data_IF_848571897843
#
_entry.id   IF_848571897843
#
_cell.length_a   1.000
_cell.length_b   1.000
_cell.length_c   1.000
_cell.angle_alpha   90.00
_cell.angle_beta   90.00
_cell.angle_gamma   90.00
#
_symmetry.space_group_name_H-M   'P 1'
#
loop_
_entity.id
_entity.type
_entity.pdbx_description
1 polymer ?
#
# COMPACT_ATOMS: atom_id res chain seq x y z
N UNK A 1 6.86 -23.60 -15.51
CA UNK A 1 6.82 -24.77 -15.58
C UNK A 1 4.69 -24.67 -16.24
N UNK A 2 4.44 -24.60 -17.60
CA UNK A 2 3.00 -24.61 -17.14
C UNK A 2 2.04 -26.01 -16.69
N UNK A 3 1.37 -25.99 -15.63
CA UNK A 3 0.67 -27.28 -15.55
C UNK A 3 -0.98 -26.77 -15.30
N UNK A 4 -1.58 -27.70 -16.23
CA UNK A 4 -3.06 -27.78 -16.36
C UNK A 4 -3.84 -28.44 -14.69
N UNK A 5 -4.81 -28.11 -14.48
CA UNK A 5 -5.65 -28.47 -13.22
C UNK A 5 -6.70 -27.84 -13.51
N UNK A 6 -7.52 -29.12 -13.56
CA UNK A 6 -9.03 -29.33 -13.85
C UNK A 6 -9.94 -28.39 -12.65
N UNK A 7 -9.87 -28.28 -10.97
CA UNK A 7 -10.32 -28.14 -9.84
C UNK A 7 -9.78 -27.31 -9.13
N UNK A 8 -10.28 -26.27 -8.19
CA UNK A 8 -9.53 -25.61 -7.60
C UNK A 8 -9.34 -26.41 -6.31
N UNK A 9 -9.34 -27.49 -5.64
CA UNK A 9 -9.28 -28.44 -5.02
C UNK A 9 -7.93 -28.76 -4.32
N UNK A 10 -7.02 -28.21 -5.80
CA UNK A 10 -6.04 -29.11 -5.77
C UNK A 10 -5.52 -27.98 -4.44
N UNK A 11 -4.25 -28.68 -3.80
CA UNK A 11 -4.02 -28.15 -2.54
C UNK A 11 -2.72 -26.80 -2.63
N UNK A 12 -2.14 -27.00 -4.17
CA UNK A 12 -1.13 -26.30 -4.35
C UNK A 12 -1.84 -24.79 -4.75
N UNK A 13 -3.17 -24.51 -4.84
CA UNK A 13 -4.05 -23.48 -5.00
C UNK A 13 -4.62 -22.33 -3.98
N UNK A 14 -4.01 -23.14 -2.83
CA UNK A 14 -4.39 -22.83 -1.17
C UNK A 14 -4.62 -21.47 -1.18
N UNK A 15 -3.22 -20.75 -1.66
CA UNK A 15 -2.50 -19.66 -1.57
C UNK A 15 -4.49 -18.39 -2.31
N UNK A 16 -4.58 -19.05 -2.70
CA UNK A 16 -5.52 -18.32 -3.93
C UNK A 16 -6.98 -18.67 -3.75
N UNK A 17 -7.30 -19.56 -3.23
CA UNK A 17 -8.45 -20.40 -2.89
C UNK A 17 -9.16 -20.53 -1.32
N UNK A 18 -8.47 -21.00 -0.76
CA UNK A 18 -8.87 -21.06 0.70
C UNK A 18 -8.33 -20.08 2.15
N UNK A 19 -7.29 -19.82 1.76
CA UNK A 19 -6.36 -19.53 2.89
C UNK A 19 -6.79 -17.47 2.61
N UNK A 20 -7.63 -17.34 4.18
CA UNK A 20 -7.74 -16.02 4.51
C UNK A 20 -6.25 -14.71 4.20
N UNK A 21 -6.71 -13.52 4.19
CA UNK A 21 -5.26 -12.08 4.55
C UNK A 21 -4.51 -12.54 5.40
N UNK A 22 -5.45 -12.99 6.87
CA UNK A 22 -4.71 -13.01 7.73
C UNK A 22 -3.44 -14.71 7.90
N UNK A 23 -4.18 -15.60 7.52
CA UNK A 23 -3.23 -16.50 7.01
C UNK A 23 -2.08 -16.47 6.33
N UNK A 24 -2.65 -15.82 4.81
CA UNK A 24 -1.44 -15.55 3.71
C UNK A 24 -0.48 -14.51 4.38
N UNK A 25 -0.84 -13.86 5.19
CA UNK A 25 0.49 -12.74 6.20
C UNK A 25 1.27 -13.41 6.78
N UNK A 26 0.90 -14.45 7.64
CA UNK A 26 0.94 -15.67 8.37
C UNK A 26 2.43 -15.07 9.56
N UNK A 27 1.54 -14.09 10.48
CA UNK A 27 2.28 -13.54 11.29
C UNK A 27 3.17 -14.03 12.00
N UNK A 28 2.91 -15.50 12.73
CA UNK A 28 3.69 -16.33 13.35
C UNK A 28 5.26 -17.01 12.35
N UNK A 29 4.90 -16.74 11.14
CA UNK A 29 6.21 -17.20 10.32
C UNK A 29 5.99 -16.16 9.29
N UNK A 30 6.65 -14.74 9.37
CA UNK A 30 6.57 -13.90 8.79
C UNK A 30 7.17 -14.39 7.10
N UNK A 31 8.42 -15.06 7.05
CA UNK A 31 9.62 -15.21 5.90
C UNK A 31 8.41 -16.14 5.11
N UNK A 32 7.17 -17.24 5.57
CA UNK A 32 6.26 -18.08 4.80
C UNK A 32 5.03 -16.91 4.45
N UNK A 33 5.09 -15.73 5.26
CA UNK A 33 4.20 -14.65 3.94
C UNK A 33 3.38 -14.89 2.89
N UNK A 34 2.73 -14.67 2.57
CA UNK A 34 2.27 -14.32 0.91
C UNK A 34 1.46 -13.23 0.64
N UNK A 35 1.43 -12.79 -0.39
CA UNK A 35 0.76 -11.60 -1.27
C UNK A 35 0.10 -12.33 -2.30
N UNK A 36 -1.36 -11.66 -3.40
CA UNK A 36 -2.05 -12.02 -3.88
C UNK A 36 -1.69 -10.74 -5.20
N UNK A 37 -1.06 -10.78 -5.98
CA UNK A 37 -1.58 -9.74 -6.86
C UNK A 37 -2.34 -10.14 -8.37
N UNK A 38 -3.27 -9.17 -8.37
CA UNK A 38 -4.58 -9.47 -9.31
C UNK A 38 -4.17 -8.71 -10.70
N UNK A 39 -4.40 -9.17 -11.91
CA UNK A 39 -3.62 -8.38 -13.40
C UNK A 39 -2.01 -8.67 -13.62
N UNK A 40 -2.16 -8.72 -14.71
CA UNK A 40 -1.16 -8.69 -15.76
C UNK A 40 -0.03 -7.52 -15.43
N UNK A 41 -0.18 -6.10 -15.21
CA UNK A 41 0.16 -4.73 -14.69
C UNK A 41 0.60 -4.62 -13.13
N UNK A 42 -0.33 -5.37 -11.80
CA UNK A 42 -0.22 -5.55 -10.90
C UNK A 42 1.53 -6.50 -10.83
N UNK A 43 1.13 -7.78 -10.93
CA UNK A 43 1.93 -8.62 -11.47
C UNK A 43 2.92 -8.24 -11.59
N UNK A 44 3.72 -7.62 -13.11
CA UNK A 44 4.86 -6.76 -13.64
C UNK A 44 4.74 -5.82 -12.64
N UNK A 45 4.42 -5.05 -12.00
CA UNK A 45 5.33 -4.12 -11.03
C UNK A 45 5.51 -5.13 -9.82
N UNK A 46 4.91 -6.33 -9.28
CA UNK A 46 5.67 -6.81 -8.11
C UNK A 46 6.71 -7.67 -8.75
N UNK A 47 7.03 -8.21 -9.79
CA UNK A 47 8.31 -8.27 -10.46
C UNK A 47 9.52 -7.45 -10.32
N UNK A 48 8.73 -6.00 -10.70
CA UNK A 48 10.03 -4.90 -10.67
C UNK A 48 10.57 -4.14 -9.66
N UNK A 49 9.29 -4.43 -8.88
CA UNK A 49 9.55 -4.07 -7.63
C UNK A 49 10.38 -5.11 -6.49
N UNK A 50 10.98 -6.39 -7.51
CA UNK A 50 11.74 -7.19 -7.07
C UNK A 50 11.25 -8.40 -5.87
N UNK A 51 10.16 -8.51 -6.05
CA UNK A 51 8.71 -9.61 -4.97
C UNK A 51 9.43 -11.02 -5.72
N UNK A 52 9.20 -12.06 -4.64
CA UNK A 52 9.89 -13.12 -5.03
C UNK A 52 8.69 -14.18 -5.20
N UNK A 53 8.08 -14.49 -7.18
CA UNK A 53 7.55 -14.57 -7.62
C UNK A 53 7.39 -16.63 -6.79
N UNK A 54 5.50 -17.12 -6.34
CA UNK A 54 5.69 -18.39 -5.98
C UNK A 54 4.84 -19.44 -7.04
N UNK A 55 4.34 -18.61 -7.77
CA UNK A 55 3.67 -19.65 -8.60
C UNK A 55 2.18 -18.26 -9.53
N UNK A 56 1.80 -18.56 -10.56
CA UNK A 56 1.34 -17.74 -11.44
C UNK A 56 -0.51 -18.95 -11.53
N UNK A 57 -1.40 -17.97 -11.30
CA UNK A 57 -3.15 -18.86 -12.27
C UNK A 57 -3.71 -17.85 -13.03
N UNK A 58 -4.46 -18.39 -14.08
CA UNK A 58 -5.04 -17.95 -14.84
C UNK A 58 -5.72 -19.26 -15.76
N UNK A 59 -6.82 -18.32 -16.74
CA UNK A 59 -7.23 -19.03 -17.78
C UNK A 59 -6.23 -19.05 -18.85
N UNK A 60 -6.59 -20.25 -20.14
CA UNK A 60 -5.76 -20.56 -20.77
C UNK A 60 -5.79 -19.48 -22.08
N UNK A 61 -7.25 -18.89 -22.31
CA UNK A 61 -7.12 -17.76 -23.16
C UNK A 61 -6.12 -16.33 -22.88
N UNK A 62 -6.04 -16.45 -21.16
CA UNK A 62 -4.70 -15.35 -20.93
C UNK A 62 -2.85 -15.39 -21.48
N UNK A 63 -2.71 -16.96 -21.39
CA UNK A 63 -1.46 -17.74 -21.74
C UNK A 63 -0.93 -16.10 -22.99
N UNK A 64 -1.53 -15.81 -23.86
CA UNK A 64 -0.58 -15.26 -25.20
C UNK A 64 -0.35 -13.81 -24.76
N UNK A 65 -1.09 -13.41 -23.72
CA UNK A 65 -1.04 -11.98 -23.49
C UNK A 65 -0.24 -11.84 -22.06
N UNK A 66 0.17 -13.06 -21.29
CA UNK A 66 0.87 -13.02 -20.23
C UNK A 66 2.20 -13.77 -20.66
N UNK A 67 2.78 -14.24 -22.03
CA UNK A 67 3.73 -14.28 -22.05
C UNK A 67 5.39 -13.62 -21.44
N UNK A 68 4.96 -12.38 -21.90
CA UNK A 68 6.18 -11.98 -21.49
C UNK A 68 6.90 -11.82 -19.39
N UNK A 69 5.34 -12.17 -18.81
CA UNK A 69 5.36 -12.40 -17.60
C UNK A 69 5.87 -13.38 -16.99
N UNK A 70 5.47 -14.68 -17.75
CA UNK A 70 6.10 -16.25 -17.71
C UNK A 70 7.46 -15.86 -18.12
N UNK A 71 7.37 -15.81 -18.83
CA UNK A 71 9.08 -15.96 -19.47
C UNK A 71 9.93 -15.20 -18.65
N UNK A 72 9.96 -14.01 -17.48
CA UNK A 72 10.49 -13.19 -17.22
C UNK A 72 10.74 -13.90 -15.46
N UNK A 73 9.37 -14.96 -15.41
CA UNK A 73 9.21 -15.69 -14.08
C UNK A 73 10.24 -16.50 -13.91
N UNK A 74 10.04 -17.71 -15.49
CA UNK A 74 11.13 -18.98 -15.75
C UNK A 74 12.42 -18.56 -15.63
N UNK A 75 12.88 -16.84 -15.91
CA UNK A 75 14.32 -16.62 -15.38
C UNK A 75 14.12 -16.51 -14.04
N UNK A 76 13.65 -15.92 -13.45
CA UNK A 76 14.02 -16.30 -11.47
C UNK A 76 14.20 -17.85 -11.35
N UNK A 77 12.96 -18.70 -11.98
CA UNK A 77 13.24 -19.76 -11.17
C UNK A 77 12.32 -20.63 -12.78
N UNK A 78 12.94 -21.40 -13.28
CA UNK A 78 11.49 -22.27 -14.05
C UNK A 78 10.66 -23.20 -13.52
N UNK A 79 11.34 -23.48 -12.08
CA UNK A 79 10.40 -24.61 -11.80
C UNK A 79 8.92 -24.08 -10.89
N UNK A 80 8.58 -22.85 -11.49
CA UNK A 80 7.80 -21.71 -10.70
C UNK A 80 6.47 -22.57 -11.27
N UNK A 81 5.85 -22.32 -10.57
CA UNK A 81 4.12 -23.42 -11.85
C UNK A 81 3.36 -22.00 -12.20
N UNK A 82 3.28 -22.25 -13.40
CA UNK A 82 2.05 -21.39 -13.87
C UNK A 82 0.71 -22.39 -14.01
N UNK A 83 -0.08 -22.23 -13.48
CA UNK A 83 -1.50 -22.48 -13.24
C UNK A 83 -2.44 -22.33 -14.19
N UNK A 84 -3.17 -23.14 -15.24
CA UNK A 84 -4.09 -23.29 -15.80
C UNK A 84 -4.87 -23.78 -15.57
N UNK A 85 -6.70 -23.02 -15.13
CA UNK A 85 -7.76 -23.75 -14.30
C UNK A 85 -8.45 -23.21 -15.87
N UNK A 86 -9.79 -24.27 -15.80
CA UNK A 86 -11.36 -23.61 -16.74
C UNK A 86 -11.80 -22.45 -16.27
N UNK A 87 -12.51 -21.85 -16.86
CA UNK A 87 -13.27 -20.45 -16.23
C UNK A 87 -14.01 -20.45 -15.33
N UNK A 88 -14.96 -22.05 -15.06
CA UNK A 88 -15.72 -21.64 -14.30
C UNK A 88 -15.33 -22.08 -12.63
N UNK A 89 -14.00 -22.85 -13.25
CA UNK A 89 -13.66 -22.90 -11.54
C UNK A 89 -12.93 -21.48 -10.86
N UNK A 90 -12.23 -20.74 -12.01
CA UNK A 90 -11.86 -19.39 -11.56
C UNK A 90 -12.36 -18.25 -11.18
N UNK A 91 -14.35 -18.34 -11.47
CA UNK A 91 -15.39 -17.73 -11.27
C UNK A 91 -15.65 -18.06 -10.05
N UNK A 92 -15.60 -19.28 -9.90
CA UNK A 92 -15.58 -19.67 -8.12
C UNK A 92 -14.99 -18.81 -7.15
N UNK A 93 -13.70 -19.19 -7.42
CA UNK A 93 -12.95 -18.39 -6.96
C UNK A 93 -12.90 -16.82 -6.38
N UNK A 94 -13.21 -16.05 -7.73
CA UNK A 94 -12.98 -14.69 -7.35
C UNK A 94 -14.64 -13.85 -7.33
N UNK A 95 -15.65 -14.44 -7.37
CA UNK A 95 -17.40 -13.99 -7.12
C UNK A 95 -17.31 -13.67 -8.59
N UNK A 96 -16.27 -12.88 -9.46
CA UNK A 96 -16.63 -12.29 -10.74
C UNK A 96 -15.92 -12.70 -11.75
N UNK A 97 -16.15 -12.35 -12.66
CA UNK A 97 -14.97 -12.67 -13.64
C UNK A 97 -13.56 -12.05 -13.76
N UNK A 98 -12.68 -12.86 -13.95
CA UNK A 98 -11.16 -12.46 -14.24
C UNK A 98 -11.18 -11.84 -15.12
N UNK A 99 -11.27 -10.54 -15.48
CA UNK A 99 -11.44 -9.76 -16.10
C UNK A 99 -10.05 -9.18 -16.97
N UNK A 100 -9.24 -9.83 -16.24
CA UNK A 100 -7.55 -8.61 -16.15
C UNK A 100 -6.26 -9.57 -16.42
N UNK A 101 -6.73 -10.88 -16.51
CA UNK A 101 -5.32 -11.76 -16.90
C UNK A 101 -5.05 -13.05 -15.99
N UNK A 102 -4.45 -12.37 -14.65
CA UNK A 102 -3.64 -13.68 -14.06
C UNK A 102 -4.09 -13.46 -12.41
N UNK A 103 -3.67 -14.01 -11.85
CA UNK A 103 -3.45 -14.19 -10.17
C UNK A 103 -2.03 -14.91 -9.83
N UNK A 104 -1.20 -13.98 -9.19
CA UNK A 104 0.19 -14.11 -8.71
C UNK A 104 0.55 -14.18 -7.15
N UNK A 105 0.92 -15.62 -7.11
CA UNK A 105 1.36 -15.41 -5.83
C UNK A 105 2.89 -15.46 -5.48
N UNK A 106 3.03 -14.10 -4.41
CA UNK A 106 4.35 -14.09 -4.33
C UNK A 106 4.94 -13.68 -3.05
N UNK A 107 6.06 -14.37 -2.70
CA UNK A 107 6.59 -14.25 -1.05
C UNK A 107 6.51 -12.77 -0.49
N UNK A 108 5.71 -12.06 0.48
CA UNK A 108 5.94 -10.95 1.00
C UNK A 108 7.34 -10.56 1.32
N UNK A 109 7.70 -9.42 1.16
CA UNK A 109 8.90 -8.58 1.38
C UNK A 109 9.55 -8.77 3.26
N UNK A 110 10.74 -8.77 3.43
CA UNK A 110 11.16 -8.40 4.88
C UNK A 110 10.29 -7.17 5.15
N UNK A 111 9.72 -6.75 6.13
CA UNK A 111 9.19 -5.53 6.62
C UNK A 111 10.88 -4.27 7.18
N UNK A 112 10.82 -3.39 5.95
CA UNK A 112 11.51 -2.33 6.22
C UNK A 112 11.36 -1.69 8.05
N UNK A 113 12.77 -1.22 7.90
CA UNK A 113 12.66 -0.22 9.37
C UNK A 113 11.99 1.13 8.64
N UNK A 114 11.57 2.32 9.44
CA UNK A 114 11.15 3.17 9.24
C UNK A 114 12.68 4.54 8.59
N UNK A 115 13.67 4.04 9.57
CA UNK A 115 14.71 4.31 8.86
C UNK A 115 15.41 4.07 7.62
N UNK A 116 14.95 2.75 7.40
CA UNK A 116 15.14 2.23 5.86
C UNK A 116 14.37 2.56 4.71
N UNK A 117 13.17 3.00 5.35
CA UNK A 117 11.84 3.55 4.40
C UNK A 117 12.26 4.68 4.03
N UNK A 118 12.26 5.74 5.41
CA UNK A 118 12.82 7.45 4.66
C UNK A 118 14.26 7.57 4.38
N UNK A 119 14.94 6.09 3.98
CA UNK A 119 16.45 6.82 3.37
C UNK A 119 16.05 7.92 2.22
N UNK A 120 17.06 9.02 2.46
CA UNK A 120 16.64 9.87 1.34
C UNK A 120 15.56 10.80 1.14
N UNK A 121 13.94 10.43 2.09
CA UNK A 121 12.89 11.17 1.86
C UNK A 121 13.07 12.12 2.28
N UNK A 122 12.69 13.24 1.23
CA UNK A 122 11.95 14.52 1.42
C UNK A 122 10.98 14.97 2.06
N UNK A 123 9.81 13.88 1.36
CA UNK A 123 8.44 14.12 1.80
C UNK A 123 7.69 12.58 2.25
N UNK A 124 7.53 12.41 3.62
CA UNK A 124 6.20 11.36 3.89
C UNK A 124 5.07 11.57 3.95
N UNK A 125 4.33 10.34 4.26
CA UNK A 125 3.01 10.28 4.10
C UNK A 125 2.94 9.34 5.28
N UNK A 126 2.37 10.04 6.53
CA UNK A 126 1.97 8.79 8.15
C UNK A 126 0.63 8.75 7.91
N UNK A 127 0.44 7.46 7.68
CA UNK A 127 -1.21 6.65 7.78
C UNK A 127 -1.73 6.26 9.34
N UNK A 128 -2.21 7.21 9.72
CA UNK A 128 -2.77 7.15 11.30
C UNK A 128 -4.09 6.03 11.63
N UNK A 129 -4.25 5.01 11.70
CA UNK A 129 -5.30 3.92 11.92
C UNK A 129 -6.33 3.85 10.56
N UNK A 130 -6.07 3.88 9.27
CA UNK A 130 -6.47 3.96 8.21
C UNK A 130 -7.60 2.16 8.24
N UNK A 131 -8.23 1.72 8.60
CA UNK A 131 -8.84 0.85 8.47
C UNK A 131 -10.11 0.44 7.35
N UNK A 132 -9.56 0.68 5.88
CA UNK A 132 -10.19 0.57 4.90
C UNK A 132 -9.10 0.84 4.08
N UNK A 133 -9.13 -0.94 3.15
CA UNK A 133 -8.04 -0.99 2.02
C UNK A 133 -8.60 -0.70 1.14
N UNK A 134 -9.19 0.04 0.80
CA UNK A 134 -9.75 0.72 -0.73
C UNK A 134 -9.05 1.96 -0.34
N UNK A 135 -9.11 2.75 0.95
CA UNK A 135 -8.47 3.86 1.12
C UNK A 135 -6.77 3.75 1.26
N UNK A 136 -6.39 2.69 1.96
CA UNK A 136 -4.92 2.47 2.11
C UNK A 136 -4.75 1.99 0.58
N UNK A 137 -5.07 1.66 -0.50
CA UNK A 137 -4.27 1.80 -1.63
C UNK A 137 -4.38 2.66 -2.39
N UNK A 138 -5.66 3.84 -2.48
CA UNK A 138 -6.06 4.47 -3.41
C UNK A 138 -4.47 5.62 -2.68
N UNK A 139 -4.39 5.95 -1.18
CA UNK A 139 -3.38 6.47 -0.99
C UNK A 139 -2.17 6.25 -1.33
N UNK A 140 -1.69 4.95 -1.40
CA UNK A 140 -0.52 4.44 -1.95
C UNK A 140 0.17 4.55 -3.28
N UNK A 141 -1.18 4.93 -3.87
CA UNK A 141 -1.51 5.22 -5.73
C UNK A 141 -1.10 6.81 -5.96
N UNK A 142 -1.61 7.43 -5.16
CA UNK A 142 -1.54 9.01 -5.10
C UNK A 142 -0.33 9.18 -4.56
N UNK A 143 0.56 8.66 -3.58
CA UNK A 143 1.54 8.91 -3.46
C UNK A 143 2.63 8.51 -4.16
N UNK A 144 2.39 7.70 -4.79
CA UNK A 144 3.81 6.68 -5.79
C UNK A 144 3.88 7.94 -7.10
N UNK A 145 2.54 8.40 -7.69
CA UNK A 145 2.22 9.05 -8.63
C UNK A 145 2.44 10.43 -8.46
N UNK A 146 2.25 11.19 -7.44
CA UNK A 146 2.92 12.34 -7.04
C UNK A 146 3.89 13.09 -6.62
N UNK A 147 5.08 11.59 -6.40
CA UNK A 147 6.26 11.89 -5.86
C UNK A 147 6.16 12.04 -4.08
N UNK A 148 5.72 11.19 -3.59
CA UNK A 148 5.99 11.01 -2.38
C UNK A 148 6.96 10.06 -2.05
N UNK A 149 7.57 10.10 -1.19
CA UNK A 149 9.21 9.62 -1.08
C UNK A 149 8.72 8.11 -0.46
N UNK A 150 8.02 8.57 0.89
CA UNK A 150 7.82 7.04 1.65
C UNK A 150 6.21 7.19 1.97
N UNK A 151 5.99 5.66 2.44
CA UNK A 151 4.78 5.81 3.44
C UNK A 151 4.77 5.38 4.59
N UNK A 152 4.72 5.83 5.57
CA UNK A 152 4.13 5.24 7.30
C UNK A 152 2.76 4.63 7.78
N UNK A 153 2.95 4.13 8.37
CA UNK A 153 1.67 3.06 8.58
C UNK A 153 1.13 2.82 10.13
N UNK A 154 0.56 3.17 10.77
CA UNK A 154 0.77 3.14 12.61
C UNK A 154 0.24 1.58 12.19
N UNK A 155 0.44 0.87 13.72
CA UNK A 155 0.00 -0.49 13.94
C UNK A 155 -1.73 -0.57 13.36
N UNK A 156 -2.22 0.03 13.91
CA UNK A 156 -3.99 0.12 13.88
C UNK A 156 -4.27 -0.14 11.94
N UNK A 157 -3.41 0.11 10.93
CA UNK A 157 -3.50 0.88 10.02
C UNK A 157 -3.98 -1.07 9.42
N UNK A 158 -5.02 -0.79 8.64
CA UNK A 158 -4.69 -1.99 7.99
C UNK A 158 -3.18 -2.54 6.14
N UNK A 159 -3.15 -3.68 6.52
CA UNK A 159 -2.11 -3.87 5.70
C UNK A 159 -2.10 -3.79 4.18
N UNK A 160 -1.16 -2.42 3.37
CA UNK A 160 -1.32 -2.07 2.59
C UNK A 160 -0.93 -3.52 1.37
N UNK A 161 -0.20 -4.69 1.73
CA UNK A 161 0.02 -5.75 1.22
C UNK A 161 -1.41 -6.82 0.83
N UNK A 162 -2.69 -6.46 1.26
CA UNK A 162 -3.81 -7.05 1.19
C UNK A 162 -4.04 -7.21 -0.29
N UNK A 163 -4.91 -7.96 -0.88
CA UNK A 163 -5.09 -8.45 -2.03
C UNK A 163 -6.06 -6.93 -2.06
N UNK A 164 -7.31 -6.78 -1.28
CA UNK A 164 -7.74 -5.17 -2.45
C UNK A 164 -6.94 -3.95 -2.07
N UNK A 165 -5.93 -4.34 -1.07
CA UNK A 165 -4.56 -2.49 -1.22
C UNK A 165 -4.13 -3.21 -1.98
N UNK A 166 -3.37 -3.96 -2.83
CA UNK A 166 -2.44 -4.21 -3.91
C UNK A 166 -2.87 -4.03 -5.36
N UNK A 167 -4.69 -4.63 -5.33
CA UNK A 167 -5.43 -4.18 -6.54
C UNK A 167 -5.80 -2.89 -6.58
N UNK A 168 -6.48 -1.93 -5.36
CA UNK A 168 -6.70 -0.79 -5.51
C UNK A 168 -5.30 0.55 -6.33
N UNK A 169 -4.56 -0.02 -5.64
CA UNK A 169 -2.73 0.64 -5.59
C UNK A 169 -2.60 0.98 -7.30
N UNK A 170 -2.88 -0.23 -7.70
CA UNK A 170 -2.70 -1.15 -9.04
C UNK A 170 -1.09 -1.25 -8.78
N UNK A 171 -0.96 -2.04 -8.10
CA UNK A 171 0.68 -2.64 -7.65
C UNK A 171 1.63 -1.55 -7.45
N UNK A 172 1.44 0.01 -6.61
CA UNK A 172 2.28 0.94 -6.41
C UNK A 172 2.57 0.82 -4.95
N UNK A 173 1.97 0.39 -4.71
CA UNK A 173 2.86 -0.21 -3.10
C UNK A 173 3.76 -1.06 -3.58
N UNK A 174 4.15 -1.44 -4.32
CA UNK A 174 5.65 -2.10 -4.73
C UNK A 174 6.55 -1.32 -4.86
N UNK A 175 6.38 -0.28 -5.83
CA UNK A 175 7.21 0.92 -6.14
C UNK A 175 7.63 2.01 -5.15
N UNK A 176 6.69 2.33 -4.13
CA UNK A 176 7.20 3.44 -2.59
C UNK A 176 7.39 2.63 -1.48
N UNK A 177 8.77 2.97 -1.03
CA UNK A 177 9.17 1.91 0.18
C UNK A 177 7.65 2.75 1.19
N UNK A 178 7.99 1.50 2.03
CA UNK A 178 7.06 1.44 3.15
C UNK A 178 7.31 0.92 4.25
N UNK A 179 6.72 1.67 5.50
CA UNK A 179 6.89 0.59 6.93
C UNK A 179 6.04 0.72 7.82
N UNK A 180 6.59 0.07 9.18
CA UNK A 180 5.36 0.09 10.21
C UNK A 180 6.17 1.38 10.65
N UNK A 181 5.09 2.21 11.87
CA UNK A 181 5.96 3.39 12.51
C UNK A 181 4.71 3.07 13.88
N UNK A 182 5.78 3.18 15.21
CA UNK A 182 4.93 2.49 16.22
C UNK A 182 4.68 1.01 16.69
N UNK A 183 4.88 0.73 17.66
CA UNK A 183 4.43 -0.21 18.53
C UNK A 183 3.11 -0.43 18.79
N UNK A 184 2.63 0.24 19.47
CA UNK A 184 1.29 0.30 19.45
C UNK A 184 0.24 1.31 18.95
N UNK A 185 -0.79 1.02 19.01
CA UNK A 185 -1.58 1.78 18.09
C UNK A 185 -2.53 2.85 19.55
N UNK A 186 -2.23 2.68 20.53
CA UNK A 186 -2.67 4.07 21.56
C UNK A 186 -1.19 4.99 22.14
N UNK A 187 -0.50 4.16 21.48
CA UNK A 187 1.20 5.17 21.85
C UNK A 187 1.89 5.64 21.18
N UNK A 188 1.85 5.23 19.49
CA UNK A 188 2.41 5.16 18.43
C UNK A 188 2.88 7.09 18.13
N UNK A 189 2.04 7.81 19.01
CA UNK A 189 2.69 9.19 18.55
C UNK A 189 3.14 9.46 19.75
N UNK A 190 3.47 9.06 20.94
CA UNK A 190 4.42 9.02 21.80
C UNK A 190 5.94 8.68 21.34
N UNK A 191 6.15 7.82 20.48
CA UNK A 191 7.31 6.93 19.88
C UNK A 191 7.91 7.38 18.08
N UNK A 192 6.84 7.30 17.54
CA UNK A 192 6.61 7.48 16.33
C UNK A 192 7.07 9.69 16.14
N UNK A 193 6.65 10.14 16.43
CA UNK A 193 6.78 11.22 16.48
C UNK A 193 8.06 11.90 16.42
N UNK A 194 8.76 11.58 17.90
CA UNK A 194 9.96 11.63 17.95
C UNK A 194 10.79 10.94 17.01
N UNK A 195 10.75 10.08 16.85
CA UNK A 195 11.34 9.44 15.66
C UNK A 195 11.63 10.06 14.32
N UNK A 196 10.51 10.78 14.00
CA UNK A 196 10.41 11.51 13.11
C UNK A 196 11.20 12.78 12.74
N UNK A 197 10.98 12.96 14.12
CA UNK A 197 12.14 14.30 14.41
C UNK A 197 13.23 14.32 14.67
N UNK A 198 13.89 12.78 14.88
CA UNK A 198 15.48 12.52 15.03
C UNK A 198 15.81 12.28 13.22
N UNK A 199 14.73 11.99 12.87
CA UNK A 199 15.40 11.94 11.02
C UNK A 199 15.07 13.13 10.28
N UNK A 200 15.13 14.36 11.11
CA UNK A 200 14.65 15.76 10.63
C UNK A 200 13.84 16.24 9.72
N UNK A 201 12.41 15.62 9.98
CA UNK A 201 11.08 15.70 9.38
C UNK A 201 10.76 16.29 10.00
N UNK A 202 10.01 17.64 9.93
CA UNK A 202 8.69 18.54 10.14
C UNK A 202 7.25 17.55 10.29
N UNK A 203 6.24 17.74 11.60
CA UNK A 203 5.72 16.69 11.16
C UNK A 203 4.40 17.67 10.79
N UNK A 204 3.24 17.44 10.25
CA UNK A 204 1.51 18.26 9.76
C UNK A 204 1.04 17.44 9.98
N UNK A 205 0.13 17.59 10.87
CA UNK A 205 -1.25 16.87 10.89
C UNK A 205 -2.52 17.30 10.22
N UNK A 206 -3.31 16.78 9.47
CA UNK A 206 -4.02 17.16 8.76
C UNK A 206 -5.18 16.63 9.47
N UNK A 207 -5.78 18.21 10.07
CA UNK A 207 -6.74 18.17 10.83
C UNK A 207 -7.58 19.41 10.97
N UNK A 208 -8.62 19.59 11.79
CA UNK A 208 -9.35 20.77 11.49
C UNK A 208 -8.98 21.15 12.88
N UNK A 209 -8.50 22.46 13.46
CA UNK A 209 -8.18 22.81 14.92
C UNK A 209 -8.65 24.32 14.32
N UNK A 210 -8.93 25.18 15.68
CA UNK A 210 -8.95 26.69 15.58
C UNK A 210 -7.40 27.35 15.48
N UNK A 211 -6.22 26.31 15.46
CA UNK A 211 -4.70 26.73 14.91
C UNK A 211 -4.89 26.38 13.64
N UNK A 212 -5.22 25.80 13.40
CA UNK A 212 -4.68 25.12 11.82
C UNK A 212 -4.21 26.61 10.88
N UNK A 213 -2.91 25.99 10.00
CA UNK A 213 -2.72 26.77 9.15
C UNK A 213 -3.30 26.37 7.65
N UNK A 214 -3.29 26.81 6.81
CA UNK A 214 -3.66 26.64 5.68
C UNK A 214 -2.43 25.73 4.94
N UNK A 215 -3.22 24.42 4.00
CA UNK A 215 -2.33 23.48 3.64
C UNK A 215 -1.35 24.64 2.48
N UNK A 216 -2.02 25.64 1.88
CA UNK A 216 -1.14 26.66 1.28
C UNK A 216 -0.05 27.31 1.75
N UNK A 217 0.02 27.11 2.93
CA UNK A 217 1.06 27.84 3.58
C UNK A 217 2.66 27.59 3.48
N UNK A 218 3.39 28.92 3.23
CA UNK A 218 4.78 28.53 2.37
C UNK A 218 5.32 28.26 3.47
N UNK A 219 5.16 28.49 5.05
CA UNK A 219 6.33 27.67 5.75
C UNK A 219 6.09 26.11 5.82
N UNK A 220 5.22 25.44 5.05
CA UNK A 220 5.30 24.11 4.85
C UNK A 220 5.84 24.02 3.78
N UNK A 221 6.30 24.60 2.31
CA UNK A 221 7.15 24.56 1.64
C UNK A 221 8.32 24.53 1.48
N UNK A 222 8.75 25.32 2.26
CA UNK A 222 10.16 25.66 3.27
C UNK A 222 10.56 24.74 4.11
N UNK A 223 10.06 24.07 4.41
CA UNK A 223 10.67 22.70 5.38
C UNK A 223 11.40 22.18 4.66
N UNK A 224 12.23 21.31 5.01
CA UNK A 224 13.47 20.69 4.13
C UNK A 224 12.99 19.43 3.90
N UNK A 225 12.37 18.44 4.87
CA UNK A 225 11.50 17.08 5.06
C UNK A 225 10.31 17.66 5.88
N UNK A 226 9.51 16.92 5.23
CA UNK A 226 7.89 16.86 5.66
C UNK A 226 7.13 15.54 5.74
N UNK A 227 6.80 15.19 7.23
CA UNK A 227 5.86 14.44 7.60
C UNK A 227 4.30 15.00 7.74
N UNK A 228 3.53 14.00 6.60
CA UNK A 228 2.39 14.47 6.59
C UNK A 228 1.63 13.24 7.78
N UNK A 229 1.02 13.66 8.47
CA UNK A 229 -0.09 12.81 8.95
C UNK A 229 -1.77 12.58 8.86
N UNK A 230 -2.05 11.47 8.36
CA UNK A 230 -3.52 11.46 7.83
C UNK A 230 -4.20 10.36 8.52
N UNK A 231 -5.48 11.20 8.97
CA UNK A 231 -6.37 10.15 9.96
C UNK A 231 -7.45 9.41 9.33
N UNK A 232 -8.13 8.52 9.91
CA UNK A 232 -9.40 7.77 9.58
C UNK A 232 -10.55 9.04 9.19
N UNK A 233 -11.93 8.23 8.32
CA UNK A 233 -13.02 8.74 7.82
C UNK A 233 -13.38 9.03 9.20
N UNK A 234 -14.27 10.13 9.95
CA UNK A 234 -14.96 9.77 10.85
C UNK A 234 -14.49 10.72 12.08
N UNK A 235 -13.58 10.08 12.96
CA UNK A 235 -12.82 10.45 13.87
C UNK A 235 -11.70 11.40 13.66
N UNK A 236 -11.01 11.33 12.10
CA UNK A 236 -9.95 11.73 12.05
C UNK A 236 -8.55 11.39 12.70
N UNK A 237 -7.41 12.86 13.46
CA UNK A 237 -6.56 12.18 14.15
C UNK A 237 -6.52 12.15 15.04
N UNK A 238 -6.10 11.29 16.31
CA UNK A 238 -5.62 11.45 17.88
C UNK A 238 -5.67 12.79 18.19
N UNK A 239 -5.97 13.37 18.85
CA UNK A 239 -5.62 14.49 19.94
C UNK A 239 -4.08 14.68 20.09
N UNK A 240 -3.76 13.37 20.74
CA UNK A 240 -2.35 12.93 21.52
C UNK A 240 -1.66 13.22 20.32
N UNK A 241 -1.92 13.20 18.86
CA UNK A 241 -0.71 13.12 17.55
C UNK A 241 -1.28 14.77 17.11
N UNK A 242 -1.94 15.31 16.80
CA UNK A 242 -2.36 16.70 16.54
C UNK A 242 -1.25 17.47 17.73
N UNK A 243 -1.58 17.13 19.24
CA UNK A 243 -0.70 17.92 20.04
C UNK A 243 1.08 17.77 20.10
N UNK A 244 1.37 16.71 19.33
CA UNK A 244 2.73 16.44 19.10
C UNK A 244 2.92 16.95 18.10
N UNK A 245 2.51 17.25 16.80
CA UNK A 245 2.55 17.86 15.64
C UNK A 245 3.46 19.22 15.29
N UNK A 246 4.19 19.48 14.87
CA UNK A 246 4.66 20.92 14.73
C UNK A 246 3.56 21.52 13.89
N UNK A 247 2.77 21.24 13.14
CA UNK A 247 1.58 21.81 12.64
C UNK A 247 0.40 21.15 12.32
N UNK A 248 -0.47 21.37 12.64
CA UNK A 248 -2.10 21.30 12.32
C UNK A 248 -2.43 22.03 11.33
N UNK A 249 -2.61 21.38 10.27
CA UNK A 249 -2.68 21.79 8.73
C UNK A 249 -4.36 21.53 7.75
N UNK A 250 -4.89 22.39 7.23
CA UNK A 250 -6.18 22.29 6.38
C UNK A 250 -6.02 22.01 5.44
N UNK A 251 -7.08 21.70 4.58
CA UNK A 251 -7.38 21.68 3.22
C UNK A 251 -8.59 22.97 3.74
N UNK A 252 -8.33 24.16 2.58
CA UNK A 252 -9.46 25.14 2.88
C UNK A 252 -10.82 24.58 1.95
N UNK A 253 -12.35 24.46 2.77
CA UNK A 253 -12.89 23.84 2.05
C UNK A 253 -14.56 25.20 2.41
N UNK A 254 -15.01 24.74 1.46
CA UNK A 254 -16.18 25.39 0.91
C UNK A 254 -18.19 24.78 1.52
N UNK A 255 -18.92 25.84 0.94
CA UNK A 255 -20.52 25.20 1.36
C UNK A 255 -20.46 24.42 2.90
N UNK A 256 -19.39 24.64 4.08
CA UNK A 256 -19.60 24.04 5.22
C UNK A 256 -19.40 22.78 4.96
N UNK A 257 -18.52 22.27 3.69
CA UNK A 257 -17.91 20.68 4.13
C UNK A 257 -16.58 20.39 5.22
N UNK A 258 -16.91 19.91 5.83
CA UNK A 258 -16.08 19.87 6.97
C UNK A 258 -14.67 18.99 7.24
N UNK A 259 -14.49 17.79 5.74
CA UNK A 259 -13.67 17.08 5.24
C UNK A 259 -14.02 16.35 4.15
N UNK A 260 -12.53 15.60 3.44
CA UNK A 260 -12.90 14.77 2.31
C UNK A 260 -12.39 13.58 2.68
N UNK A 261 -13.30 12.77 1.98
CA UNK A 261 -12.30 10.77 1.76
C UNK A 261 -10.85 10.98 1.59
N UNK A 262 -10.00 10.41 2.73
CA UNK A 262 -9.07 11.00 2.99
C UNK A 262 -8.06 10.22 2.06
N UNK A 263 -8.28 9.45 1.20
CA UNK A 263 -7.65 9.40 -0.18
C UNK A 263 -7.61 10.28 -1.04
N UNK A 264 -8.72 10.72 -1.10
CA UNK A 264 -9.02 12.42 -1.89
C UNK A 264 -8.20 13.52 -0.81
N UNK A 265 -8.51 14.06 0.58
CA UNK A 265 -7.74 14.64 1.11
C UNK A 265 -5.94 14.14 0.88
N UNK A 266 -5.55 13.50 0.85
CA UNK A 266 -4.17 12.92 0.61
C UNK A 266 -3.69 13.70 -0.46
N UNK A 267 -4.49 13.11 -1.85
CA UNK A 267 -3.77 13.12 -3.21
C UNK A 267 -3.66 15.05 -3.62
N UNK A 268 -4.76 15.81 -2.53
CA UNK A 268 -4.47 17.54 -2.49
C UNK A 268 -3.48 17.90 -1.83
N UNK A 269 -3.17 17.47 -0.64
CA UNK A 269 -2.16 17.44 0.11
C UNK A 269 -0.42 16.94 -0.47
N UNK A 270 -0.17 16.12 -1.22
CA UNK A 270 0.69 15.76 -1.79
C UNK A 270 0.91 16.54 -3.17
N UNK A 271 -0.23 16.60 -4.19
CA UNK A 271 0.01 17.60 -5.12
C UNK A 271 0.37 18.97 -4.75
N UNK A 272 -0.20 19.64 -3.05
CA UNK A 272 0.62 20.77 -2.96
C UNK A 272 1.87 20.96 -2.25
N UNK A 273 2.16 19.92 -1.36
CA UNK A 273 3.64 19.93 -1.26
C UNK A 273 4.78 19.65 -1.88
N UNK A 274 4.20 18.23 -2.72
CA UNK A 274 5.74 17.99 -3.37
C UNK A 274 5.42 19.00 -4.53
N UNK A 275 6.63 18.95 -4.62
CA UNK A 275 6.91 20.32 -5.98
C UNK A 275 7.42 19.00 -7.29
N UNK A 276 6.52 18.85 -7.93
CA UNK A 276 6.93 18.04 -9.12
C UNK A 276 8.24 18.10 -9.71
N UNK A 277 8.99 17.48 -9.78
CA UNK A 277 10.52 17.35 -10.87
C UNK A 277 9.78 17.65 -12.25
N UNK A 278 10.46 19.05 -12.83
CA UNK A 278 9.71 19.54 -14.10
C UNK A 278 11.33 19.51 -14.42
#
# INVERSE_FOLDING_TARGET
>A
MIVRIDTLEDERLDAYARLTEAQLRNKLEPEKGILIAESGKVIERALEGGMQPLSLLMEEKWLPSMASIVERIEQVDPTIPVFVAPHDELQKLCGFELTRGALGAFRRPRPKSVAEACEGARVVAVLEDITNHTNVGAIFRSAAALGVDAVLITPACYDPLYRRAVRVSMGTVFQIPWARIGEDAHDWAQTGIPLLHELGFTTAALALSDNSVSLRDEKLKECEKIALVLGTEGDGLAESTIARCDYTVKIPMYHQVDSLNVAAASAVAFWELVVPAV
#
